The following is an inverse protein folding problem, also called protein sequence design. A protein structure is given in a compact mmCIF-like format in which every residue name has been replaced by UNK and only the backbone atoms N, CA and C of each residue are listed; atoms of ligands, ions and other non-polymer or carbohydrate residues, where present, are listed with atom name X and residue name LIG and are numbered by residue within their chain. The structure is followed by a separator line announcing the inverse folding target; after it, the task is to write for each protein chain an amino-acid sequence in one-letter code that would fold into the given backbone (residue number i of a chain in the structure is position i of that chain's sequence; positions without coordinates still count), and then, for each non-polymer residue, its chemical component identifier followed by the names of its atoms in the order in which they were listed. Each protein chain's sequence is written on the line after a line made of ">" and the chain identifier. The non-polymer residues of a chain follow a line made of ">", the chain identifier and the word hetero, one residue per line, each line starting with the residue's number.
data_IF_034447957505
#
_entry.id   IF_034447957505
#
_cell.length_a   1.000
_cell.length_b   1.000
_cell.length_c   1.000
_cell.angle_alpha   90.00
_cell.angle_beta   90.00
_cell.angle_gamma   90.00
#
_symmetry.space_group_name_H-M   'P 1'
#
loop_
_entity.id
_entity.type
_entity.pdbx_description
1 polymer ?
#
# COMPACT_ATOMS: atom_id res chain seq x y z
N UNK A 1 1.33 42.86 -42.86
CA UNK A 1 2.41 42.31 -42.20
C UNK A 1 2.62 41.18 -41.88
N UNK A 2 2.69 40.11 -41.62
CA UNK A 2 2.78 38.79 -41.11
C UNK A 2 2.27 38.54 -39.55
N UNK A 3 1.28 37.49 -39.86
CA UNK A 3 0.83 36.69 -38.57
C UNK A 3 1.66 35.72 -37.72
N UNK A 4 1.76 35.22 -36.67
CA UNK A 4 2.08 33.71 -36.43
C UNK A 4 3.76 34.13 -35.32
N UNK A 5 3.91 33.41 -34.11
CA UNK A 5 3.38 32.41 -33.80
C UNK A 5 3.55 32.67 -32.22
N UNK A 6 2.42 32.07 -31.62
CA UNK A 6 2.39 31.67 -30.04
C UNK A 6 3.05 30.42 -29.83
N UNK A 7 3.97 30.54 -29.68
CA UNK A 7 4.76 28.73 -29.28
C UNK A 7 3.89 28.34 -28.66
N UNK A 8 2.89 28.00 -28.64
CA UNK A 8 2.79 26.64 -27.69
C UNK A 8 3.69 25.23 -27.65
N UNK A 9 4.40 25.41 -26.39
CA UNK A 9 5.32 24.59 -26.13
C UNK A 9 4.62 23.33 -26.37
N UNK A 10 5.48 22.46 -27.32
CA UNK A 10 4.62 20.90 -27.31
C UNK A 10 4.53 20.87 -26.16
N UNK A 11 2.96 20.46 -25.56
CA UNK A 11 2.70 19.17 -24.83
C UNK A 11 3.85 18.41 -24.21
N UNK A 12 4.29 18.44 -23.41
CA UNK A 12 5.86 17.21 -23.15
C UNK A 12 4.69 15.79 -23.12
N UNK A 13 5.30 14.78 -23.91
CA UNK A 13 4.67 13.98 -24.07
C UNK A 13 5.53 12.62 -23.06
N UNK A 14 6.45 13.31 -22.34
CA UNK A 14 7.08 12.43 -21.46
C UNK A 14 6.08 12.45 -20.50
N UNK A 15 5.40 11.00 -20.01
CA UNK A 15 4.86 10.80 -18.80
C UNK A 15 5.68 10.87 -17.91
N UNK A 16 6.82 11.62 -17.46
CA UNK A 16 7.43 11.80 -16.50
C UNK A 16 6.68 12.93 -15.72
N UNK A 17 6.80 13.55 -14.68
CA UNK A 17 6.08 14.50 -13.56
C UNK A 17 6.79 14.30 -12.16
N UNK A 18 7.62 15.35 -12.40
CA UNK A 18 8.77 15.63 -10.78
C UNK A 18 7.66 16.08 -9.86
N UNK A 19 6.71 16.94 -9.93
CA UNK A 19 5.66 17.44 -8.80
C UNK A 19 4.55 15.99 -8.58
N UNK A 20 4.22 15.53 -9.39
CA UNK A 20 3.10 14.59 -9.04
C UNK A 20 4.58 13.17 -8.63
N UNK A 21 5.11 13.05 -9.00
CA UNK A 21 6.13 11.85 -7.89
C UNK A 21 6.09 12.08 -7.07
N UNK A 22 7.03 13.12 -6.52
CA UNK A 22 7.14 13.81 -5.29
C UNK A 22 5.88 13.67 -4.33
N UNK A 23 4.35 13.91 -4.75
CA UNK A 23 3.41 13.93 -4.17
C UNK A 23 3.19 12.60 -3.60
N UNK A 24 3.28 11.90 -4.88
CA UNK A 24 3.00 10.42 -4.66
C UNK A 24 3.99 9.64 -3.45
N UNK A 25 5.24 9.92 -3.57
CA UNK A 25 5.76 9.83 -1.98
C UNK A 25 5.57 10.42 -0.90
N UNK A 26 5.20 11.26 -1.02
CA UNK A 26 4.81 12.36 0.54
C UNK A 26 3.08 11.64 0.91
N UNK A 27 1.92 11.38 0.19
CA UNK A 27 0.93 10.90 0.67
C UNK A 27 1.14 9.43 0.95
N UNK A 28 1.53 8.66 0.09
CA UNK A 28 2.06 7.23 0.90
C UNK A 28 2.63 6.94 1.44
N UNK A 29 4.10 7.98 2.03
CA UNK A 29 4.52 8.32 3.61
C UNK A 29 3.61 8.46 4.49
N UNK A 30 2.73 9.43 4.41
CA UNK A 30 1.71 10.20 5.60
C UNK A 30 0.73 8.95 5.62
N UNK A 31 0.54 8.21 4.42
CA UNK A 31 -0.44 7.14 4.84
C UNK A 31 0.17 6.21 5.44
N UNK A 32 1.22 5.73 5.26
CA UNK A 32 1.75 4.22 5.92
C UNK A 32 2.27 4.72 7.71
N UNK A 33 2.44 6.78 7.90
CA UNK A 33 3.03 6.95 9.29
C UNK A 33 1.24 6.99 9.74
N UNK A 34 0.20 7.16 9.18
CA UNK A 34 -1.28 7.26 9.94
C UNK A 34 -1.49 5.53 10.40
N UNK A 35 -0.98 4.86 9.28
CA UNK A 35 -2.03 3.42 9.58
C UNK A 35 -0.70 2.90 10.68
N UNK A 36 0.09 2.95 10.35
CA UNK A 36 0.96 2.21 11.22
C UNK A 36 0.92 3.20 12.79
N UNK A 37 0.73 4.28 13.07
CA UNK A 37 0.30 4.82 14.01
C UNK A 37 -0.86 4.88 14.82
N UNK A 38 -1.87 4.56 14.11
CA UNK A 38 -3.06 4.13 14.46
C UNK A 38 -2.85 2.54 14.62
N UNK A 39 -2.65 1.95 13.91
CA UNK A 39 -1.94 0.82 14.57
C UNK A 39 -1.62 0.28 15.97
N UNK A 40 -0.37 0.95 15.86
CA UNK A 40 0.09 0.74 17.72
C UNK A 40 -0.51 1.69 18.30
N UNK A 41 -1.59 2.61 18.49
CA UNK A 41 -2.10 3.25 19.79
C UNK A 41 -3.47 1.91 20.06
N UNK A 42 -3.98 1.55 18.79
CA UNK A 42 -4.87 0.20 18.96
C UNK A 42 -3.85 -0.86 19.51
N UNK A 43 -3.27 -1.61 19.72
CA UNK A 43 -2.84 -2.40 20.38
C UNK A 43 -2.13 -2.03 21.43
N UNK A 44 -1.76 -1.01 21.93
CA UNK A 44 -1.33 -0.53 23.23
C UNK A 44 -2.87 -0.42 24.01
N UNK A 45 -3.94 0.69 23.36
CA UNK A 45 -5.42 0.25 23.94
C UNK A 45 -5.62 -0.73 24.74
N UNK A 46 -5.49 -2.00 23.04
CA UNK A 46 -5.70 -3.53 23.28
C UNK A 46 -5.04 -4.46 24.86
N UNK A 47 -4.05 -4.14 24.89
CA UNK A 47 -3.27 -4.28 25.73
C UNK A 47 -3.50 -3.46 27.51
N UNK A 48 -3.97 -2.49 27.54
CA UNK A 48 -4.41 -1.74 28.66
C UNK A 48 -6.03 -1.62 29.43
N UNK A 49 -6.19 -2.02 28.40
CA UNK A 49 -8.29 -2.10 28.18
C UNK A 49 -8.64 -3.28 28.45
N UNK A 50 -8.03 -4.59 28.32
CA UNK A 50 -8.83 -6.05 27.90
C UNK A 50 -8.08 -7.13 29.04
N UNK A 51 -8.00 -6.53 30.01
CA UNK A 51 -8.21 -7.46 31.51
C UNK A 51 -9.16 -8.23 31.78
N UNK A 52 -10.02 -9.01 30.75
CA UNK A 52 -11.17 -9.70 30.39
C UNK A 52 -11.33 -11.37 30.06
N UNK A 53 -11.45 -12.21 31.09
CA UNK A 53 -11.22 -13.39 31.00
C UNK A 53 -12.26 -14.29 29.82
N UNK A 54 -11.00 -15.16 28.69
CA UNK A 54 -11.82 -16.42 28.05
C UNK A 54 -12.09 -16.53 26.26
N UNK A 55 -11.23 -16.61 25.78
CA UNK A 55 -11.35 -17.31 24.27
C UNK A 55 -12.29 -16.61 23.06
N UNK A 56 -13.60 -15.75 23.53
CA UNK A 56 -14.34 -14.66 22.68
C UNK A 56 -13.77 -14.07 22.13
N UNK A 57 -12.62 -13.37 23.01
CA UNK A 57 -11.94 -12.26 23.25
C UNK A 57 -11.31 -11.66 22.02
N UNK A 58 -10.58 -13.03 21.44
CA UNK A 58 -9.46 -12.74 20.51
C UNK A 58 -10.06 -12.58 18.95
N UNK A 59 -11.30 -13.39 19.04
CA UNK A 59 -12.21 -13.04 17.53
C UNK A 59 -12.58 -11.48 17.50
N UNK A 60 -13.18 -11.46 18.32
CA UNK A 60 -13.88 -9.74 18.12
C UNK A 60 -12.91 -8.97 18.08
N UNK A 61 -11.71 -8.70 18.71
CA UNK A 61 -10.33 -7.80 18.77
C UNK A 61 -9.59 -7.92 17.15
N UNK A 62 -9.69 -8.94 16.99
CA UNK A 62 -9.11 -9.39 15.00
C UNK A 62 -9.95 -9.32 14.30
N UNK A 63 -11.42 -9.67 14.03
CA UNK A 63 -12.35 -8.66 13.67
C UNK A 63 -12.46 -7.22 13.68
N UNK A 64 -12.18 -6.55 14.78
CA UNK A 64 -11.72 -5.02 14.81
C UNK A 64 -10.68 -4.52 14.26
N UNK A 65 -9.60 -4.80 14.43
CA UNK A 65 -8.36 -4.69 14.19
C UNK A 65 -8.15 -5.30 12.80
N UNK A 66 -8.78 -6.15 11.53
CA UNK A 66 -8.87 -6.69 10.43
C UNK A 66 -9.58 -5.55 9.84
N UNK A 67 -11.00 -4.89 10.18
CA UNK A 67 -11.99 -4.16 9.99
C UNK A 67 -11.04 -2.40 10.00
N UNK A 68 -10.56 -2.01 11.05
CA UNK A 68 -9.64 -0.79 10.69
C UNK A 68 -8.66 -0.43 10.33
N UNK A 69 -7.40 -2.04 9.84
CA UNK A 69 -6.72 -1.63 9.26
C UNK A 69 -7.18 -1.59 7.82
N UNK A 70 -7.90 -2.72 7.42
CA UNK A 70 -9.14 -2.55 6.13
C UNK A 70 -9.20 -0.99 6.09
N UNK A 71 -10.03 0.07 6.77
CA UNK A 71 -10.67 0.87 6.51
C UNK A 71 -9.44 2.15 6.28
N UNK A 72 -8.33 1.88 7.26
CA UNK A 72 -7.15 2.71 7.15
C UNK A 72 -6.16 2.57 6.11
N UNK A 73 -5.92 1.23 5.42
CA UNK A 73 -5.16 0.85 4.18
C UNK A 73 -6.04 1.23 3.24
N UNK A 74 -7.18 0.79 3.37
CA UNK A 74 -8.25 1.19 1.82
C UNK A 74 -8.35 2.55 1.65
N UNK A 75 -8.80 3.19 3.02
CA UNK A 75 -9.46 4.30 3.21
C UNK A 75 -8.44 5.71 2.95
N UNK A 76 -7.76 5.29 4.15
CA UNK A 76 -6.27 6.47 3.86
C UNK A 76 -5.80 6.62 2.83
N UNK A 77 -5.03 5.07 3.14
CA UNK A 77 -3.37 4.80 1.15
C UNK A 77 -4.73 5.82 0.54
N UNK A 78 -5.78 5.15 -0.09
CA UNK A 78 -6.58 4.98 -1.08
C UNK A 78 -6.75 6.20 -1.62
N UNK A 79 -7.25 7.45 -0.28
CA UNK A 79 -7.81 8.76 -0.63
C UNK A 79 -6.69 9.43 -0.80
N UNK A 80 -5.40 9.28 -0.46
CA UNK A 80 -4.17 10.33 -0.68
C UNK A 80 -4.22 9.78 -1.74
N UNK A 81 -3.44 8.30 -2.14
CA UNK A 81 -3.32 8.36 -4.10
C UNK A 81 -4.16 8.67 -5.06
N UNK A 82 -5.66 8.56 -4.06
CA UNK A 82 -6.70 9.35 -5.18
C UNK A 82 -6.77 10.87 -5.65
N UNK A 83 -5.59 11.36 -5.02
CA UNK A 83 -5.30 12.92 -4.60
C UNK A 83 -4.44 13.17 -5.99
N UNK A 84 -3.33 12.28 -6.29
CA UNK A 84 -2.54 12.40 -7.11
C UNK A 84 -3.05 11.53 -8.64
N UNK A 85 -4.22 10.56 -8.59
CA UNK A 85 -4.34 9.91 -9.68
C UNK A 85 -5.30 10.67 -10.58
N UNK A 86 -6.10 11.78 -9.63
CA UNK A 86 -7.26 12.45 -10.38
C UNK A 86 -6.63 13.46 -11.16
N UNK A 87 -5.40 13.83 -10.75
CA UNK A 87 -4.09 15.21 -11.71
C UNK A 87 -4.04 13.90 -13.08
N UNK A 88 -4.04 13.20 -13.47
CA UNK A 88 -4.12 12.26 -14.38
C UNK A 88 -4.62 11.68 -15.40
N UNK A 89 -5.87 11.25 -14.77
CA UNK A 89 -7.11 10.67 -15.16
C UNK A 89 -8.61 10.64 -14.39
N UNK A 90 -9.75 10.82 -15.15
CA UNK A 90 -11.03 11.32 -14.70
C UNK A 90 -11.23 9.96 -13.55
N UNK A 91 -10.84 9.44 -12.76
CA UNK A 91 -11.02 8.62 -11.65
C UNK A 91 -12.35 8.85 -10.75
N UNK A 92 -13.61 8.42 -10.50
CA UNK A 92 -14.31 8.46 -9.41
C UNK A 92 -13.43 7.93 -8.20
N UNK A 93 -13.23 9.39 -7.13
CA UNK A 93 -12.86 9.16 -5.91
C UNK A 93 -13.47 7.95 -4.92
N UNK A 94 -14.68 7.88 -5.46
CA UNK A 94 -15.33 6.35 -4.29
C UNK A 94 -14.83 5.26 -5.24
N UNK A 95 -14.61 5.02 -6.47
CA UNK A 95 -14.56 3.59 -7.50
C UNK A 95 -12.63 3.46 -6.67
N UNK A 96 -12.21 4.46 -6.60
CA UNK A 96 -10.49 3.84 -6.60
C UNK A 96 -10.18 3.76 -5.07
N UNK A 97 -10.91 4.54 -3.81
CA UNK A 97 -11.13 4.21 -2.84
C UNK A 97 -11.83 2.78 -2.53
N UNK A 98 -12.84 2.54 -3.03
CA UNK A 98 -13.45 1.15 -2.94
C UNK A 98 -12.53 0.07 -3.71
N UNK A 99 -12.04 0.22 -4.23
CA UNK A 99 -10.51 -0.43 -5.01
C UNK A 99 -9.34 -0.65 -4.11
N UNK A 100 -9.51 -0.12 -3.25
CA UNK A 100 -8.34 -0.25 -2.21
C UNK A 100 -8.50 -1.42 -0.64
N UNK A 101 -10.04 -0.92 -0.53
CA UNK A 101 -10.69 -0.75 0.86
C UNK A 101 -11.00 -2.76 0.67
N UNK A 102 -11.82 -2.81 -0.15
CA UNK A 102 -12.59 -3.92 -0.94
C UNK A 102 -10.81 -5.26 -0.34
N UNK A 103 -9.63 -5.29 -1.58
CA UNK A 103 -8.65 -5.88 -1.45
C UNK A 103 -8.02 -5.82 0.15
N UNK A 104 -7.85 -4.68 1.17
CA UNK A 104 -7.13 -5.06 1.99
C UNK A 104 -8.11 -5.33 3.46
N UNK A 105 -9.89 -5.28 2.82
CA UNK A 105 -10.14 -6.62 3.91
C UNK A 105 -10.23 -7.81 3.52
N UNK A 106 -10.19 -8.38 2.79
CA UNK A 106 -9.99 -9.51 2.34
C UNK A 106 -7.98 -9.96 2.66
N UNK A 107 -7.66 -8.95 2.35
CA UNK A 107 -6.24 -9.80 2.84
C UNK A 107 -5.58 -9.60 4.97
N UNK A 108 -6.96 -8.66 4.69
CA UNK A 108 -6.64 -8.98 6.53
C UNK A 108 -7.29 -9.71 6.74
N UNK A 109 -8.48 -10.37 6.44
CA UNK A 109 -9.15 -11.18 7.25
C UNK A 109 -9.10 -12.55 6.39
N UNK A 110 -8.67 -13.06 5.35
CA UNK A 110 -8.08 -14.22 4.83
C UNK A 110 -6.00 -14.60 5.17
N UNK A 111 -5.32 -13.25 5.71
CA UNK A 111 -4.14 -13.36 5.47
C UNK A 111 -3.47 -13.27 6.71
N UNK A 112 -3.50 -11.69 7.22
CA UNK A 112 -3.49 -11.25 8.51
C UNK A 112 -3.42 -11.63 9.66
N UNK A 113 -4.97 -12.07 9.50
CA UNK A 113 -5.62 -12.61 11.14
C UNK A 113 -5.28 -13.79 11.01
N UNK A 114 -5.49 -15.04 10.21
CA UNK A 114 -5.17 -16.26 10.49
C UNK A 114 -3.48 -16.31 11.10
N UNK A 115 -2.87 -15.02 10.43
CA UNK A 115 -1.64 -15.51 10.92
C UNK A 115 -1.21 -15.00 12.22
N UNK A 116 -1.77 -13.47 12.73
CA UNK A 116 -2.18 -13.21 14.53
C UNK A 116 -1.85 -14.31 14.93
N UNK A 117 -3.25 -14.58 14.78
CA UNK A 117 -3.60 -16.06 15.44
C UNK A 117 -2.82 -17.26 15.57
N UNK A 118 -2.14 -17.37 14.55
CA UNK A 118 -1.28 -18.72 14.71
C UNK A 118 0.13 -18.39 15.16
N UNK A 119 0.66 -17.12 15.39
CA UNK A 119 1.39 -16.61 15.63
C UNK A 119 1.35 -16.48 17.49
N UNK A 120 0.50 -15.95 18.10
CA UNK A 120 0.17 -15.71 19.60
C UNK A 120 -0.41 -17.59 20.04
N UNK A 121 -0.76 -18.46 19.36
CA UNK A 121 -1.20 -19.81 19.71
C UNK A 121 0.28 -20.46 20.01
N UNK A 122 1.31 -20.40 18.99
CA UNK A 122 2.45 -21.06 18.80
C UNK A 122 3.87 -20.93 19.61
N UNK A 123 3.52 -20.28 20.91
CA UNK A 123 4.60 -19.56 21.17
C UNK A 123 5.88 -19.30 20.15
N UNK A 124 5.96 -19.45 19.06
CA UNK A 124 6.75 -20.10 18.15
C UNK A 124 8.16 -18.54 18.13
N UNK A 125 8.96 -18.85 17.85
CA UNK A 125 10.39 -18.23 17.27
C UNK A 125 9.53 -17.33 16.03
N UNK A 126 10.56 -16.13 16.11
CA UNK A 126 9.64 -14.99 15.62
C UNK A 126 10.02 -14.97 14.35
N UNK A 127 10.78 -15.86 13.64
CA UNK A 127 11.09 -16.26 12.40
C UNK A 127 9.93 -16.34 11.87
N UNK A 128 8.99 -17.60 12.40
CA UNK A 128 7.52 -17.97 11.76
C UNK A 128 6.42 -16.54 11.59
N UNK A 129 6.50 -15.64 12.65
CA UNK A 129 5.85 -14.60 12.38
C UNK A 129 6.45 -13.47 11.36
N UNK A 130 7.42 -13.52 10.88
CA UNK A 130 7.74 -12.78 9.74
C UNK A 130 8.13 -13.57 8.76
N UNK A 131 7.93 -15.14 8.56
CA UNK A 131 7.47 -15.61 7.20
C UNK A 131 6.34 -15.47 6.83
N UNK A 132 5.29 -15.31 8.11
CA UNK A 132 3.83 -14.86 8.02
C UNK A 132 3.49 -13.76 7.42
N UNK A 133 4.52 -11.99 7.56
CA UNK A 133 4.39 -10.84 7.63
C UNK A 133 4.84 -10.66 6.27
N UNK A 134 5.27 -11.53 5.61
CA UNK A 134 6.13 -11.48 4.48
C UNK A 134 5.12 -12.33 3.21
N UNK A 135 4.83 -13.50 3.99
CA UNK A 135 3.45 -13.64 3.22
C UNK A 135 2.32 -12.87 3.33
N UNK A 136 1.85 -12.43 4.37
CA UNK A 136 0.78 -11.26 4.04
C UNK A 136 0.94 -9.77 2.77
N UNK A 137 2.43 -9.36 2.81
CA UNK A 137 2.79 -8.65 1.67
C UNK A 137 2.59 -9.18 0.85
N UNK A 138 3.15 -9.78 0.59
CA UNK A 138 3.04 -11.19 -0.94
C UNK A 138 1.64 -11.59 -1.74
N UNK A 139 0.45 -11.08 -0.36
CA UNK A 139 -0.91 -11.12 -0.71
C UNK A 139 -1.56 -9.76 -0.52
N UNK A 140 -0.77 -8.93 -0.32
CA UNK A 140 -1.62 -7.83 -0.05
C UNK A 140 -1.20 -6.52 -1.59
N UNK A 141 0.15 -6.92 -1.78
CA UNK A 141 0.69 -6.17 -3.00
C UNK A 141 -0.02 -6.77 -4.41
N UNK A 142 -0.27 -8.15 -4.83
CA UNK A 142 -0.82 -8.10 -5.67
C UNK A 142 -2.27 -7.79 -5.48
N UNK A 143 -3.55 -8.11 -4.99
CA UNK A 143 -4.64 -7.64 -4.22
C UNK A 143 -4.91 -6.80 -4.53
N UNK A 144 -4.30 -5.45 -4.16
CA UNK A 144 -4.32 -4.35 -4.26
C UNK A 144 -3.95 -3.73 -6.16
N UNK A 145 -2.81 -3.76 -6.39
CA UNK A 145 -2.55 -3.99 -6.98
C UNK A 145 -3.19 -4.66 -8.47
N UNK A 146 -3.62 -5.40 -8.38
CA UNK A 146 -5.33 -6.34 -8.96
C UNK A 146 -6.38 -5.05 -9.40
N UNK A 147 -7.05 -4.63 -7.84
CA UNK A 147 -8.06 -4.29 -7.84
C UNK A 147 -7.81 -3.15 -8.57
N UNK A 148 -6.79 -2.10 -8.38
CA UNK A 148 -6.68 -1.06 -8.94
C UNK A 148 -6.59 -1.07 -10.45
N UNK A 149 -5.99 -1.72 -10.57
CA UNK A 149 -5.75 -2.47 -12.10
C UNK A 149 -6.61 -2.65 -13.12
N UNK A 150 -8.04 -3.14 -12.53
CA UNK A 150 -9.29 -3.15 -13.07
C UNK A 150 -10.23 -1.83 -12.80
N UNK A 151 -9.91 -1.29 -12.03
CA UNK A 151 -10.19 0.57 -12.45
C UNK A 151 -8.93 1.10 -13.53
N UNK A 152 -8.05 1.10 -13.55
CA UNK A 152 -7.16 1.60 -14.32
C UNK A 152 -7.56 1.19 -15.74
N UNK A 153 -7.95 -0.41 -16.08
CA UNK A 153 -8.22 -0.65 -17.78
C UNK A 153 -9.12 0.10 -18.22
N UNK A 154 -10.28 0.92 -17.36
CA UNK A 154 -11.11 1.69 -18.16
C UNK A 154 -10.45 3.05 -19.00
N UNK A 155 -8.89 3.26 -18.09
CA UNK A 155 -8.59 4.96 -18.39
C UNK A 155 -6.81 4.84 -18.95
N UNK A 156 -6.73 3.48 -18.76
CA UNK A 156 -4.84 3.27 -19.61
C UNK A 156 -4.85 1.88 -20.22
N UNK A 157 -4.06 1.96 -21.36
CA UNK A 157 -3.52 0.66 -22.21
C UNK A 157 -2.33 0.22 -21.22
N UNK A 158 -1.96 0.62 -19.85
CA UNK A 158 -0.66 -0.02 -19.45
C UNK A 158 -1.30 -0.57 -18.02
N UNK A 159 -2.33 -0.70 -17.77
CA UNK A 159 -2.97 -1.06 -16.89
C UNK A 159 -2.43 -2.51 -15.79
N UNK A 160 -2.08 -3.21 -17.17
CA UNK A 160 -1.48 -4.76 -16.20
C UNK A 160 -0.40 -4.32 -15.48
N UNK A 161 0.41 -3.80 -16.27
CA UNK A 161 2.28 -3.46 -15.74
C UNK A 161 1.71 -2.37 -13.70
N UNK A 162 0.93 -2.30 -13.71
CA UNK A 162 0.72 -1.78 -12.44
C UNK A 162 0.14 -3.14 -11.36
N UNK A 163 -0.18 -4.16 -11.77
CA UNK A 163 -0.03 -5.41 -11.11
C UNK A 163 1.63 -5.48 -10.85
N UNK A 164 2.14 -5.83 -11.96
CA UNK A 164 3.19 -6.13 -11.97
C UNK A 164 4.20 -5.34 -11.06
N UNK A 165 3.97 -3.69 -10.91
CA UNK A 165 4.64 -2.54 -10.36
C UNK A 165 4.39 -2.73 -8.82
N UNK A 166 3.86 -3.47 -8.15
CA UNK A 166 2.88 -3.53 -7.24
C UNK A 166 3.59 -4.61 -6.46
N UNK A 167 3.46 -5.84 -7.63
CA UNK A 167 3.98 -6.94 -6.90
C UNK A 167 5.51 -6.50 -6.55
N UNK A 168 6.52 -6.19 -7.52
CA UNK A 168 7.83 -6.11 -7.51
C UNK A 168 8.01 -5.01 -6.05
N UNK A 169 7.23 -4.28 -6.11
CA UNK A 169 7.92 -3.34 -4.86
C UNK A 169 7.23 -3.84 -3.58
N UNK A 170 6.15 -4.56 -3.54
CA UNK A 170 6.41 -5.75 -2.03
C UNK A 170 7.13 -7.08 -2.17
N UNK A 171 7.27 -7.18 -2.97
CA UNK A 171 8.74 -8.24 -3.40
C UNK A 171 10.07 -7.53 -3.26
N UNK A 172 10.65 -6.10 -3.06
CA UNK A 172 11.54 -5.95 -3.08
C UNK A 172 11.39 -5.14 -1.52
N UNK A 173 10.28 -4.86 -1.10
CA UNK A 173 10.11 -4.87 0.54
C UNK A 173 10.87 -5.66 1.37
N UNK A 174 9.99 -6.92 1.01
CA UNK A 174 10.62 -8.14 1.68
C UNK A 174 11.57 -8.39 1.34
N UNK A 175 12.25 -8.58 0.27
CA UNK A 175 13.57 -8.73 -0.09
C UNK A 175 14.63 -7.82 0.84
N UNK A 176 14.44 -6.95 1.22
CA UNK A 176 15.27 -5.55 1.86
C UNK A 176 14.91 -5.95 3.33
N UNK A 177 14.05 -5.89 3.73
CA UNK A 177 13.84 -6.48 5.05
C UNK A 177 14.40 -7.62 5.91
N UNK A 178 14.01 -8.68 4.74
CA UNK A 178 15.09 -10.54 5.22
C UNK A 178 16.44 -9.70 5.27
N UNK A 179 17.07 -9.18 4.02
CA UNK A 179 18.11 -9.34 4.34
C UNK A 179 18.90 -8.10 5.43
N UNK A 180 18.02 -7.25 5.68
CA UNK A 180 18.36 -6.37 6.79
C UNK A 180 18.40 -7.11 8.11
N UNK A 181 17.47 -8.11 8.41
CA UNK A 181 16.82 -9.04 9.49
C UNK A 181 18.63 -9.55 9.58
N UNK A 182 18.99 -10.12 8.44
CA UNK A 182 20.46 -11.15 8.31
C UNK A 182 21.49 -10.63 8.58
N UNK A 183 21.58 -9.08 8.64
CA UNK A 183 23.00 -8.40 8.67
C UNK A 183 23.09 -7.79 9.77
N UNK A 184 21.96 -7.53 10.32
CA UNK A 184 21.95 -7.09 12.24
C UNK A 184 21.62 -8.22 13.06
N UNK A 185 22.35 -8.26 13.86
CA UNK A 185 22.18 -9.02 14.91
C UNK A 185 21.39 -8.35 15.92
N UNK A 186 21.15 -6.84 15.99
CA UNK A 186 20.22 -5.97 16.79
C UNK A 186 19.37 -5.56 16.04
N UNK A 187 18.78 -5.97 15.09
CA UNK A 187 17.38 -6.29 14.12
C UNK A 187 16.73 -7.27 14.40
N UNK A 188 16.43 -7.75 15.41
CA UNK A 188 15.99 -8.39 16.54
C UNK A 188 14.03 -7.66 16.37
N UNK A 189 13.64 -7.51 15.48
CA UNK A 189 12.26 -6.79 15.10
C UNK A 189 11.61 -8.28 15.95
N UNK A 190 12.21 -9.51 16.14
CA UNK A 190 11.80 -10.65 16.55
C UNK A 190 11.87 -10.84 18.66
N UNK A 191 12.53 -10.06 19.24
CA UNK A 191 12.39 -9.68 20.95
C UNK A 191 10.87 -8.99 20.87
N UNK A 192 10.79 -7.64 20.12
CA UNK A 192 9.90 -7.04 20.15
C UNK A 192 10.62 -5.81 20.46
N UNK A 193 12.12 -5.68 19.99
CA UNK A 193 13.34 -4.40 20.24
C UNK A 193 13.28 -3.66 18.59
N UNK A 194 12.68 -4.82 17.68
CA UNK A 194 13.54 -3.51 15.98
C UNK A 194 12.61 -2.75 16.28
N UNK A 195 13.08 -1.62 15.46
CA UNK A 195 12.65 -0.26 15.45
C UNK A 195 11.54 0.09 14.37
N UNK A 196 10.16 0.13 15.04
CA UNK A 196 9.03 0.80 14.17
C UNK A 196 9.66 1.43 13.10
N UNK A 197 10.65 2.40 12.99
CA UNK A 197 11.02 3.42 12.84
C UNK A 197 11.79 2.33 11.41
N UNK A 198 12.21 1.03 11.36
CA UNK A 198 12.99 0.43 10.01
C UNK A 198 11.88 -0.39 9.12
N UNK A 199 10.18 -0.86 9.92
CA UNK A 199 8.95 -1.13 9.25
C UNK A 199 8.53 0.37 8.59
N UNK A 200 8.81 1.63 9.00
CA UNK A 200 8.63 2.66 8.62
C UNK A 200 9.08 3.01 7.41
N UNK A 201 10.64 2.97 7.02
CA UNK A 201 11.36 2.79 6.07
C UNK A 201 11.34 2.56 4.95
N UNK A 202 11.07 1.42 5.77
CA UNK A 202 11.44 0.38 4.15
C UNK A 202 9.87 0.20 3.94
N UNK A 203 9.04 0.38 4.71
CA UNK A 203 7.33 0.38 3.45
C UNK A 203 7.67 2.27 2.72
N UNK A 204 8.09 3.03 3.41
CA UNK A 204 8.52 4.60 2.70
C UNK A 204 9.51 4.19 1.35
N UNK A 205 10.70 2.85 1.35
CA UNK A 205 11.80 2.87 0.46
C UNK A 205 10.99 2.07 -1.17
N UNK A 206 9.86 1.90 -0.74
CA UNK A 206 8.82 1.57 -2.10
C UNK A 206 7.82 2.31 -2.19
N UNK A 207 7.62 3.28 -2.12
CA UNK A 207 6.81 4.73 -2.67
C UNK A 207 7.93 4.89 -3.66
N UNK A 208 8.96 5.53 -3.78
CA UNK A 208 9.24 5.53 -4.85
C UNK A 208 9.55 4.92 -6.21
N UNK A 209 9.37 3.23 -6.02
CA UNK A 209 9.19 2.34 -7.33
C UNK A 209 7.45 2.71 -7.81
N UNK A 210 6.83 2.31 -6.72
CA UNK A 210 5.10 2.64 -7.08
C UNK A 210 4.78 3.87 -7.87
N UNK A 211 5.70 5.14 -7.63
CA UNK A 211 5.26 6.35 -8.31
C UNK A 211 6.20 6.54 -9.31
N UNK A 212 7.09 6.03 -9.92
CA UNK A 212 7.31 5.65 -11.36
C UNK A 212 6.99 4.76 -12.33
N UNK A 213 6.59 3.76 -11.15
CA UNK A 213 5.66 3.04 -12.59
C UNK A 213 4.50 3.82 -12.46
N UNK A 214 3.52 4.54 -11.56
CA UNK A 214 2.25 5.06 -11.59
C UNK A 214 2.12 6.51 -12.90
N UNK A 215 3.42 7.03 -12.89
CA UNK A 215 3.45 8.09 -13.85
C UNK A 215 3.57 7.26 -15.42
N UNK A 216 4.28 6.53 -15.84
CA UNK A 216 4.28 5.27 -16.68
C UNK A 216 3.43 5.09 -17.00
N UNK A 217 2.42 4.34 -16.56
CA UNK A 217 0.97 4.17 -16.23
C UNK A 217 -0.15 4.97 -16.61
N UNK A 218 0.15 6.07 -16.42
CA UNK A 218 -0.54 7.21 -16.17
C UNK A 218 -0.26 8.29 -17.46
N UNK A 219 1.02 7.98 -17.99
CA UNK A 219 1.42 8.97 -19.17
C UNK A 219 0.61 9.22 -20.42
N UNK A 220 0.40 10.31 -20.53
CA UNK A 220 -0.94 11.02 -21.72
C UNK A 220 -0.43 9.98 -22.87
N UNK A 221 0.41 9.51 -23.32
CA UNK A 221 0.42 8.50 -24.44
C UNK A 221 -0.07 7.35 -24.27
N UNK A 222 -0.17 6.96 -22.84
CA UNK A 222 -1.05 5.65 -22.51
C UNK A 222 -2.36 5.58 -22.18
N UNK A 223 -3.04 6.55 -22.29
CA UNK A 223 -4.25 6.93 -22.19
C UNK A 223 -4.92 6.32 -22.98
N UNK A 224 -5.81 5.80 -22.72
CA UNK A 224 -7.11 4.99 -23.46
C UNK A 224 -8.03 6.50 -24.48
N UNK A 225 -8.36 6.74 -25.46
CA UNK A 225 -8.88 7.35 -26.20
C UNK A 225 -10.21 6.92 -25.66
N UNK A 226 -11.09 8.38 -25.18
CA UNK A 226 -12.38 8.21 -24.99
C UNK A 226 -13.00 7.04 -26.01
N UNK A 227 -12.97 6.28 -26.02
CA UNK A 227 -14.85 5.44 -27.16
C UNK A 227 -16.05 6.21 -27.05
N UNK A 228 -16.14 6.90 -28.14
CA UNK A 228 -16.95 7.79 -28.47
C UNK A 228 -18.24 6.67 -28.50
N UNK A 229 -19.59 7.27 -27.55
CA UNK A 229 -20.32 5.78 -27.27
C UNK A 229 -21.50 5.60 -28.54
#
# INVERSE_FOLDING_TARGET
>A
MTSSGSGHEPASTSGWDAHLYWRWIGYNTLAFITVLTVGFLLILLGNDVLHMNLASHNVILALLIATLGAALFGGVLGALQWLVVKERVPVPRKVWITSNVGPALLAWLLVIMPAVIGAQDSRETVSTAYLLAASQSLALGPLLGLSQSLVLRKVTTRWKWWIGANLASWLIVDAVIYLLSRWTDDLDVLTGDGSLIEVYLTLIATTPLTGRALLWVLAPTALAVPRQP
#
